data_IF_107007481088
#
_entry.id   IF_107007481088
#
_cell.length_a   1.000
_cell.length_b   1.000
_cell.length_c   1.000
_cell.angle_alpha   90.00
_cell.angle_beta   90.00
_cell.angle_gamma   90.00
#
_symmetry.space_group_name_H-M   'P 1'
#
loop_
_entity.id
_entity.type
_entity.pdbx_description
1 polymer ?
#
# COMPACT_ATOMS: atom_id res chain seq x y z
N UNK A 1 31.92 12.06 -14.66
CA UNK A 1 30.15 11.69 -14.71
C UNK A 1 29.85 11.02 -12.95
N UNK A 2 30.12 11.43 -11.92
CA UNK A 2 29.54 10.33 -10.61
C UNK A 2 28.48 10.53 -10.92
N UNK A 3 27.56 11.19 -10.32
CA UNK A 3 26.18 11.78 -10.45
C UNK A 3 25.29 10.56 -11.51
N UNK A 4 25.88 10.66 -13.11
CA UNK A 4 25.10 10.25 -13.80
C UNK A 4 25.12 8.45 -13.72
N UNK A 5 26.31 8.17 -13.47
CA UNK A 5 26.75 6.82 -13.11
C UNK A 5 26.00 6.17 -11.79
N UNK A 6 25.81 7.07 -10.73
CA UNK A 6 25.37 6.89 -9.40
C UNK A 6 23.88 6.34 -9.38
N UNK A 7 23.03 7.48 -10.25
CA UNK A 7 21.26 6.94 -10.60
C UNK A 7 21.25 6.10 -11.50
N UNK A 8 21.87 5.82 -12.75
CA UNK A 8 22.21 4.78 -13.44
C UNK A 8 21.93 3.33 -12.86
N UNK A 9 23.49 2.98 -11.92
CA UNK A 9 23.25 2.41 -11.46
C UNK A 9 21.77 1.55 -9.85
N UNK A 10 21.83 2.58 -9.35
CA UNK A 10 20.62 2.80 -8.35
C UNK A 10 18.74 2.32 -8.80
N UNK A 11 18.69 2.59 -10.27
CA UNK A 11 18.06 2.64 -11.39
C UNK A 11 18.21 1.17 -11.89
N UNK A 12 19.40 0.15 -11.91
CA UNK A 12 19.05 -0.93 -12.55
C UNK A 12 19.98 -0.89 -13.90
N UNK A 13 19.90 0.21 -14.57
CA UNK A 13 20.31 0.87 -16.10
C UNK A 13 21.28 0.85 -16.30
N UNK A 14 22.52 0.91 -15.41
CA UNK A 14 24.25 0.97 -15.56
C UNK A 14 24.59 0.13 -16.90
N UNK A 15 24.18 -1.31 -16.54
CA UNK A 15 24.61 -1.89 -17.94
C UNK A 15 24.28 -1.64 -18.83
N UNK A 16 23.18 -0.91 -19.20
CA UNK A 16 22.37 -0.77 -20.45
C UNK A 16 22.88 0.78 -20.79
N UNK A 17 23.57 1.36 -20.58
CA UNK A 17 23.67 2.85 -20.42
C UNK A 17 24.00 3.26 -21.75
N UNK A 18 24.71 2.25 -22.57
CA UNK A 18 25.24 2.49 -24.39
C UNK A 18 23.91 1.92 -25.36
N UNK A 19 23.00 1.30 -24.81
CA UNK A 19 21.96 1.25 -25.51
C UNK A 19 20.72 1.87 -25.51
N UNK A 20 20.46 2.17 -27.17
CA UNK A 20 19.33 2.66 -27.90
C UNK A 20 18.09 2.98 -26.52
N UNK A 21 17.70 4.23 -26.11
CA UNK A 21 16.51 4.32 -25.62
C UNK A 21 14.98 3.19 -26.12
N UNK A 22 15.10 3.92 -27.30
CA UNK A 22 14.37 3.22 -28.27
C UNK A 22 13.96 1.51 -28.33
N UNK A 23 14.98 1.20 -27.99
CA UNK A 23 15.16 -0.54 -28.13
C UNK A 23 15.38 -1.40 -26.63
N UNK A 24 15.09 -0.40 -25.07
CA UNK A 24 14.72 -0.40 -23.88
C UNK A 24 13.14 -0.98 -23.68
N UNK A 25 13.07 -1.89 -22.82
CA UNK A 25 11.50 -2.69 -22.35
C UNK A 25 10.86 -1.58 -21.74
N UNK A 26 9.64 -1.31 -21.45
CA UNK A 26 8.91 -0.50 -21.04
C UNK A 26 9.48 -0.06 -19.88
N UNK A 27 9.49 -1.10 -19.01
CA UNK A 27 9.78 -0.62 -17.55
C UNK A 27 11.45 -0.38 -17.84
N UNK A 28 12.41 -0.43 -18.66
CA UNK A 28 13.47 0.18 -18.44
C UNK A 28 13.45 1.63 -19.29
N UNK A 29 12.38 2.03 -19.97
CA UNK A 29 12.38 3.53 -20.43
C UNK A 29 11.86 4.54 -19.22
N UNK A 30 10.61 3.35 -18.53
CA UNK A 30 10.25 4.15 -17.49
C UNK A 30 11.13 4.66 -16.24
N UNK A 31 11.81 3.88 -15.96
CA UNK A 31 13.16 3.57 -15.07
C UNK A 31 14.01 5.22 -15.86
N UNK A 32 14.21 4.84 -17.31
CA UNK A 32 15.00 6.22 -17.97
C UNK A 32 14.41 7.60 -17.69
N UNK A 33 13.63 7.58 -17.61
CA UNK A 33 12.39 8.95 -17.31
C UNK A 33 12.85 9.44 -15.81
N UNK A 34 12.90 8.27 -14.83
CA UNK A 34 12.86 9.21 -13.47
C UNK A 34 14.31 8.91 -13.08
N UNK A 35 15.27 8.39 -14.09
CA UNK A 35 17.14 9.19 -14.09
C UNK A 35 16.51 9.83 -14.29
N UNK A 36 16.20 10.56 -15.68
CA UNK A 36 16.92 12.02 -16.23
C UNK A 36 15.77 12.88 -15.59
N UNK A 37 14.70 12.81 -15.01
CA UNK A 37 13.99 13.46 -13.88
C UNK A 37 15.25 14.04 -12.70
N UNK A 38 15.45 12.93 -12.48
CA UNK A 38 16.24 13.41 -11.00
C UNK A 38 17.92 13.51 -11.25
N UNK A 39 18.61 13.46 -12.47
CA UNK A 39 19.75 14.25 -12.83
C UNK A 39 20.25 15.88 -11.93
N UNK A 40 19.13 16.55 -12.05
CA UNK A 40 19.52 18.05 -12.14
C UNK A 40 19.30 18.13 -10.47
N UNK A 41 18.80 17.16 -9.37
CA UNK A 41 18.59 17.60 -7.86
C UNK A 41 16.74 18.25 -7.89
N UNK A 42 16.35 18.18 -8.64
CA UNK A 42 14.66 19.18 -8.32
C UNK A 42 14.72 18.69 -7.36
N UNK A 43 14.40 20.31 -6.60
CA UNK A 43 13.08 20.70 -5.36
C UNK A 43 12.03 19.46 -5.50
N UNK A 44 11.20 19.46 -6.56
CA UNK A 44 9.55 19.32 -6.66
C UNK A 44 9.97 18.14 -7.78
N UNK A 45 9.83 16.92 -7.46
CA UNK A 45 9.51 15.81 -8.76
C UNK A 45 7.82 15.30 -8.85
N UNK A 46 7.43 15.15 -9.86
CA UNK A 46 6.06 15.36 -10.25
C UNK A 46 6.35 13.70 -11.05
N UNK A 47 5.39 12.77 -10.75
CA UNK A 47 5.82 11.09 -11.51
C UNK A 47 4.18 11.00 -11.83
N UNK A 48 3.76 10.57 -13.07
CA UNK A 48 2.68 10.07 -13.90
C UNK A 48 2.57 8.47 -13.71
N UNK A 49 2.10 8.13 -12.95
CA UNK A 49 1.75 6.30 -12.45
C UNK A 49 2.97 5.95 -12.61
N UNK A 50 4.47 6.04 -12.05
CA UNK A 50 5.83 5.73 -12.09
C UNK A 50 5.90 4.22 -11.88
N UNK A 51 5.00 3.17 -11.42
CA UNK A 51 5.12 2.08 -11.43
C UNK A 51 4.67 1.06 -12.40
N UNK A 52 3.84 2.02 -13.43
CA UNK A 52 2.86 1.51 -14.09
C UNK A 52 4.08 0.22 -15.26
N UNK A 53 3.55 -0.91 -15.65
CA UNK A 53 4.08 -1.61 -16.59
C UNK A 53 5.41 -2.31 -15.78
N UNK A 54 6.15 -1.83 -14.34
CA UNK A 54 6.99 -2.70 -14.23
C UNK A 54 6.79 -3.46 -13.59
N UNK A 55 7.90 -4.37 -13.18
CA UNK A 55 7.02 -5.94 -12.42
C UNK A 55 7.67 -5.62 -11.46
N UNK A 56 7.36 -6.48 -10.33
CA UNK A 56 7.03 -6.72 -8.81
C UNK A 56 8.65 -6.26 -8.01
N UNK A 57 9.32 -7.01 -8.63
CA UNK A 57 10.86 -6.73 -7.85
C UNK A 57 11.11 -5.34 -7.94
N UNK A 58 11.37 -4.50 -9.22
CA UNK A 58 11.94 -3.59 -9.80
C UNK A 58 11.19 -2.47 -8.81
N UNK A 59 9.68 -2.64 -9.20
CA UNK A 59 8.39 -2.00 -7.98
C UNK A 59 8.91 -1.20 -6.75
N UNK A 60 9.64 -2.41 -6.31
CA UNK A 60 9.90 -2.68 -4.98
C UNK A 60 11.53 -1.79 -4.57
N UNK A 61 12.27 -1.88 -5.50
CA UNK A 61 13.77 -1.17 -5.77
C UNK A 61 12.89 0.38 -5.67
N UNK A 62 12.13 0.53 -6.76
CA UNK A 62 11.82 1.78 -7.09
C UNK A 62 11.35 3.00 -6.13
N UNK A 63 10.30 2.24 -5.40
CA UNK A 63 9.69 2.46 -4.22
C UNK A 63 10.76 2.86 -2.82
N UNK A 64 12.01 1.99 -3.23
CA UNK A 64 13.25 2.29 -1.95
C UNK A 64 13.51 3.60 -2.35
N UNK A 65 14.33 3.80 -3.81
CA UNK A 65 14.71 4.93 -4.27
C UNK A 65 14.27 6.46 -4.29
N UNK A 66 12.33 6.02 -4.35
CA UNK A 66 12.01 7.83 -4.01
C UNK A 66 11.77 7.28 -2.60
N UNK A 67 11.44 6.71 -1.89
CA UNK A 67 11.40 7.21 -0.49
C UNK A 67 13.10 7.92 -0.27
N UNK A 68 14.26 7.68 -0.27
CA UNK A 68 15.07 7.80 0.25
C UNK A 68 15.26 9.46 -0.44
N UNK A 69 15.05 9.39 -2.04
CA UNK A 69 14.77 10.87 -2.55
C UNK A 69 14.00 11.64 -1.59
N UNK A 70 12.86 11.29 -1.56
CA UNK A 70 11.69 11.80 -0.43
C UNK A 70 12.63 12.71 0.80
N UNK A 71 13.19 11.75 1.45
CA UNK A 71 13.81 11.61 2.83
C UNK A 71 15.37 12.80 2.65
N UNK A 72 16.19 13.06 1.81
CA UNK A 72 16.40 13.46 0.97
C UNK A 72 16.25 15.25 0.80
N UNK A 73 15.10 15.59 1.05
CA UNK A 73 14.28 16.79 0.88
C UNK A 73 13.79 16.92 -0.17
N UNK A 74 13.61 16.15 -1.71
CA UNK A 74 13.05 16.16 -2.88
C UNK A 74 11.18 16.17 -2.53
N UNK A 75 10.64 17.14 -2.45
CA UNK A 75 9.20 17.02 -2.18
C UNK A 75 8.47 16.07 -3.59
N UNK A 76 7.84 14.65 -3.29
CA UNK A 76 7.56 14.26 -4.39
C UNK A 76 5.80 14.32 -4.72
N UNK A 77 4.88 14.95 -6.10
CA UNK A 77 3.91 14.58 -6.34
C UNK A 77 3.67 13.24 -7.11
N UNK A 78 2.93 11.98 -6.64
CA UNK A 78 2.80 10.74 -7.73
C UNK A 78 1.09 10.68 -7.84
N UNK A 79 0.90 10.21 -8.79
CA UNK A 79 -0.41 9.95 -9.49
C UNK A 79 -0.55 8.26 -9.57
N UNK A 80 -1.20 7.74 -8.79
CA UNK A 80 -1.64 6.14 -9.08
C UNK A 80 -2.73 6.10 -8.90
N UNK A 81 -2.87 4.72 -9.54
CA UNK A 81 -4.23 3.86 -9.53
C UNK A 81 -4.21 2.86 -8.33
N UNK A 82 -3.05 2.31 -8.43
CA UNK A 82 -2.36 1.50 -7.61
C UNK A 82 -2.63 1.91 -5.74
N UNK A 83 -3.14 1.42 -5.00
CA UNK A 83 -3.51 2.24 -3.54
C UNK A 83 -2.34 1.63 -2.79
N UNK A 84 -1.60 0.29 -2.83
CA UNK A 84 -0.68 -0.39 -2.32
C UNK A 84 0.75 1.23 -2.83
N UNK A 85 1.08 1.51 -4.02
CA UNK A 85 1.46 2.42 -4.05
C UNK A 85 1.66 3.16 -3.46
N UNK A 86 0.31 4.20 -3.08
CA UNK A 86 -0.01 4.87 -2.00
C UNK A 86 0.54 5.17 -0.99
N UNK A 87 -0.12 3.85 -0.32
CA UNK A 87 -0.23 3.40 0.82
C UNK A 87 1.54 3.21 1.65
N UNK A 88 1.97 2.77 0.15
CA UNK A 88 3.84 2.47 0.71
C UNK A 88 4.59 3.87 0.44
N UNK A 89 4.12 5.19 -0.21
CA UNK A 89 5.05 6.29 -0.70
C UNK A 89 5.12 7.47 0.25
N UNK A 90 3.34 7.34 0.50
CA UNK A 90 2.52 8.84 0.63
C UNK A 90 2.66 9.21 1.67
N UNK A 91 2.76 10.46 2.44
CA UNK A 91 2.28 10.70 3.81
C UNK A 91 0.34 11.26 3.91
N UNK A 92 0.64 12.23 2.44
CA UNK A 92 -0.80 12.69 2.42
C UNK A 92 -1.30 12.22 1.33
N UNK A 93 -2.51 12.37 1.42
CA UNK A 93 -2.81 11.76 -0.33
C UNK A 93 -4.51 12.40 -0.48
N UNK A 94 -4.80 12.94 -1.88
CA UNK A 94 -5.69 13.43 -2.30
C UNK A 94 -6.51 12.45 -3.40
N UNK A 95 -7.34 12.25 -3.11
CA UNK A 95 -8.39 11.46 -4.07
C UNK A 95 -9.53 11.86 -4.97
N UNK A 96 -9.16 11.72 -6.32
CA UNK A 96 -9.61 12.21 -7.56
C UNK A 96 -10.99 11.05 -7.45
N UNK A 97 -11.98 11.44 -7.76
CA UNK A 97 -13.29 11.15 -8.74
C UNK A 97 -13.95 12.06 -9.38
N UNK A 98 -14.29 11.80 -10.84
CA UNK A 98 -14.93 12.88 -11.57
C UNK A 98 -14.69 14.29 -11.84
N UNK A 99 -13.44 14.29 -12.00
CA UNK A 99 -12.38 15.75 -11.34
C UNK A 99 -12.54 16.37 -10.81
N UNK A 100 -13.30 15.87 -9.61
CA UNK A 100 -13.24 16.82 -7.87
C UNK A 100 -12.48 15.76 -7.17
N UNK A 101 -11.89 16.59 -5.81
CA UNK A 101 -11.01 16.08 -4.88
C UNK A 101 -11.81 15.82 -3.42
N UNK A 102 -12.46 14.02 -3.71
CA UNK A 102 -13.39 14.30 -2.76
C UNK A 102 -12.49 13.57 -1.30
N UNK A 103 -11.10 13.59 -1.30
CA UNK A 103 -10.65 13.29 -0.14
C UNK A 103 -9.13 14.10 -0.21
N UNK A 104 -8.95 14.60 1.06
CA UNK A 104 -7.64 15.53 0.81
C UNK A 104 -6.89 15.34 2.69
N UNK A 105 -6.33 14.21 2.79
CA UNK A 105 -5.87 14.25 4.59
C UNK A 105 -4.80 13.82 3.75
N UNK A 106 -4.20 13.22 5.56
CA UNK A 106 -3.17 12.77 5.78
C UNK A 106 -3.39 11.25 5.69
N UNK A 107 -2.38 10.41 5.46
CA UNK A 107 -2.77 8.54 5.29
C UNK A 107 -2.86 7.78 6.62
N UNK A 108 -1.99 8.87 7.60
CA UNK A 108 -2.63 7.95 9.12
C UNK A 108 -4.37 7.98 8.86
N UNK A 109 -4.29 10.05 8.83
CA UNK A 109 -6.17 10.31 9.03
C UNK A 109 -7.03 9.25 7.74
N UNK A 110 -6.94 9.27 6.99
CA UNK A 110 -7.67 8.52 6.10
C UNK A 110 -7.55 6.89 6.59
N UNK A 111 -6.84 6.26 6.75
CA UNK A 111 -7.05 5.02 7.64
C UNK A 111 -7.55 5.03 8.94
N UNK A 112 -7.86 6.22 9.35
CA UNK A 112 -8.03 6.50 10.81
C UNK A 112 -9.47 6.70 10.65
N UNK A 113 -10.35 6.47 9.39
CA UNK A 113 -11.29 6.79 9.11
C UNK A 113 -12.29 5.27 9.59
N UNK A 114 -11.62 4.11 8.79
CA UNK A 114 -11.84 2.93 9.12
C UNK A 114 -12.32 2.83 11.07
N UNK A 115 -13.82 2.79 11.21
CA UNK A 115 -14.05 2.62 12.46
C UNK A 115 -13.93 1.09 12.79
N UNK A 116 -13.69 0.39 12.06
CA UNK A 116 -13.51 -1.18 11.92
C UNK A 116 -12.03 -1.56 11.40
N UNK A 117 -11.43 -2.71 12.67
CA UNK A 117 -9.89 -2.92 11.86
C UNK A 117 -10.15 -4.81 11.95
N UNK A 118 -9.95 -4.78 10.75
CA UNK A 118 -9.97 -6.54 10.19
C UNK A 118 -8.94 -6.81 10.45
N UNK A 119 -8.67 -7.97 11.11
CA UNK A 119 -7.71 -8.69 11.46
C UNK A 119 -8.01 -10.63 11.30
N UNK A 120 -7.19 -11.04 10.65
CA UNK A 120 -6.81 -12.50 10.12
C UNK A 120 -6.14 -13.54 11.32
N UNK A 121 -6.53 -14.09 11.69
CA UNK A 121 -6.20 -15.21 12.96
C UNK A 121 -5.84 -16.55 12.28
N UNK A 122 -4.74 -16.87 11.83
CA UNK A 122 -4.64 -18.43 11.66
C UNK A 122 -4.41 -19.63 13.34
N UNK A 123 -5.65 -20.21 12.92
CA UNK A 123 -5.87 -21.56 14.12
C UNK A 123 -4.44 -22.61 14.12
N UNK A 124 -4.55 -23.17 15.25
CA UNK A 124 -4.70 -24.40 15.54
C UNK A 124 -5.06 -25.63 15.15
N UNK A 125 -6.47 -25.55 15.33
CA UNK A 125 -7.47 -26.66 14.87
C UNK A 125 -8.29 -26.02 14.11
N UNK A 126 -8.72 -26.76 13.38
CA UNK A 126 -10.10 -26.35 12.74
C UNK A 126 -11.26 -26.46 12.81
N UNK A 127 -11.63 -25.38 12.81
CA UNK A 127 -13.47 -25.51 13.31
C UNK A 127 -14.17 -25.30 12.12
N UNK A 128 -15.24 -25.86 12.59
CA UNK A 128 -16.58 -25.98 11.53
C UNK A 128 -17.43 -24.99 10.79
N UNK A 129 -17.72 -24.15 12.09
CA UNK A 129 -18.34 -22.84 11.74
C UNK A 129 -17.73 -21.61 12.62
N UNK A 130 -17.73 -20.81 12.22
CA UNK A 130 -17.29 -19.31 12.85
C UNK A 130 -18.11 -19.07 14.09
N UNK A 131 -17.31 -19.18 15.43
CA UNK A 131 -17.88 -18.95 16.73
C UNK A 131 -18.61 -17.29 16.90
N UNK A 132 -19.15 -17.47 17.25
CA UNK A 132 -20.44 -15.96 17.68
C UNK A 132 -19.77 -15.74 18.94
N UNK A 133 -19.56 -14.28 18.97
CA UNK A 133 -19.13 -13.59 19.91
C UNK A 133 -19.29 -12.18 19.27
N UNK A 134 -20.58 -11.66 21.25
CA UNK A 134 -21.22 -10.76 21.64
C UNK A 134 -20.24 -9.09 21.07
N UNK A 135 -20.73 -8.57 19.30
CA UNK A 135 -20.21 -7.00 19.17
C UNK A 135 -18.45 -7.23 18.95
N UNK A 136 -18.43 -8.71 18.16
CA UNK A 136 -17.32 -9.14 17.33
C UNK A 136 -17.80 -9.75 16.11
N UNK A 137 -17.94 -8.86 14.97
CA UNK A 137 -18.29 -10.02 13.39
C UNK A 137 -17.32 -10.92 13.63
N UNK A 138 -17.59 -12.15 13.34
CA UNK A 138 -16.18 -13.03 13.14
C UNK A 138 -16.83 -13.79 12.13
N UNK A 139 -16.04 -14.00 10.69
CA UNK A 139 -16.44 -14.84 9.72
C UNK A 139 -15.30 -15.48 9.41
N UNK A 140 -15.76 -16.75 8.96
CA UNK A 140 -14.68 -18.56 8.97
C UNK A 140 -14.32 -18.15 7.03
N UNK A 141 -12.92 -17.59 7.34
CA UNK A 141 -12.67 -17.98 5.72
C UNK A 141 -12.14 -19.30 4.84
N UNK A 142 -11.73 -20.10 5.79
CA UNK A 142 -10.72 -21.52 5.69
C UNK A 142 -11.18 -22.57 7.46
N UNK A 143 -11.41 -23.56 7.33
CA UNK A 143 -11.51 -23.67 8.88
C UNK A 143 -10.14 -23.33 9.53
N UNK A 144 -9.07 -23.02 9.14
CA UNK A 144 -7.84 -22.55 9.92
C UNK A 144 -7.26 -21.01 9.77
N UNK A 145 -8.41 -20.29 8.93
CA UNK A 145 -8.25 -18.74 8.94
C UNK A 145 -9.66 -18.38 9.77
N UNK A 146 -9.80 -17.76 10.55
CA UNK A 146 -10.73 -16.73 10.88
C UNK A 146 -10.48 -15.31 11.12
N UNK A 147 -11.70 -14.29 10.58
CA UNK A 147 -11.81 -13.16 10.18
C UNK A 147 -12.52 -12.31 11.54
N UNK A 148 -12.24 -11.23 11.71
CA UNK A 148 -12.40 -10.61 12.86
C UNK A 148 -12.30 -8.91 12.15
N UNK A 149 -13.62 -8.57 12.51
CA UNK A 149 -14.18 -7.18 12.10
C UNK A 149 -14.13 -6.15 14.01
N UNK A 150 -12.91 -5.34 13.69
CA UNK A 150 -12.96 -5.18 15.57
C UNK A 150 -13.31 -3.75 15.42
N UNK A 151 -14.12 -3.11 16.44
CA UNK A 151 -14.19 -1.67 16.22
C UNK A 151 -13.24 -1.05 17.03
N UNK A 152 -12.56 0.52 16.98
CA UNK A 152 -11.67 1.04 17.50
C UNK A 152 -11.97 1.14 19.07
N UNK A 153 -13.53 1.45 19.22
CA UNK A 153 -13.76 1.21 20.68
C UNK A 153 -13.68 0.03 21.64
N UNK A 154 -13.36 -1.25 21.33
CA UNK A 154 -13.50 -2.28 21.50
C UNK A 154 -11.97 -2.99 21.15
N UNK A 155 -11.57 -3.34 22.71
CA UNK A 155 -9.96 -4.09 23.14
C UNK A 155 -10.04 -5.16 22.07
N UNK A 156 -8.89 -5.04 21.32
CA UNK A 156 -8.62 -6.63 20.93
C UNK A 156 -8.71 -7.91 21.90
N UNK A 157 -7.61 -7.59 22.89
CA UNK A 157 -7.67 -8.33 23.89
C UNK A 157 -8.94 -8.99 24.59
N UNK A 158 -9.96 -8.05 24.61
CA UNK A 158 -11.49 -8.93 24.86
C UNK A 158 -11.61 -9.91 23.57
N UNK A 159 -11.12 -9.80 22.25
CA UNK A 159 -11.97 -10.62 21.67
C UNK A 159 -11.13 -12.58 22.05
N UNK A 160 -9.99 -11.81 22.17
CA UNK A 160 -8.68 -12.95 22.80
C UNK A 160 -8.90 -13.63 23.10
N UNK A 161 -9.31 -13.10 24.93
CA UNK A 161 -9.86 -13.71 26.08
C UNK A 161 -11.63 -14.58 25.32
N UNK A 162 -12.23 -13.83 24.63
CA UNK A 162 -13.65 -14.96 24.67
C UNK A 162 -13.28 -16.07 23.96
N UNK A 163 -11.89 -15.87 22.70
CA UNK A 163 -11.79 -17.13 21.72
C UNK A 163 -10.89 -17.74 22.27
N UNK A 164 -10.14 -17.69 23.34
CA UNK A 164 -9.53 -18.67 24.42
C UNK A 164 -10.61 -19.60 25.71
N UNK A 165 -11.36 -18.82 26.02
CA UNK A 165 -12.93 -19.29 26.55
C UNK A 165 -13.33 -20.06 26.01
N UNK A 166 -13.65 -19.83 24.60
CA UNK A 166 -14.01 -20.85 23.38
C UNK A 166 -13.36 -22.05 23.07
N UNK A 167 -12.09 -22.59 23.95
CA UNK A 167 -11.03 -23.24 23.67
C UNK A 167 -10.54 -23.04 21.99
N UNK A 168 -10.54 -21.97 22.05
CA UNK A 168 -10.06 -21.66 20.13
C UNK A 168 -8.40 -21.55 20.63
N UNK A 169 -7.61 -21.80 19.84
CA UNK A 169 -5.98 -21.63 19.74
C UNK A 169 -5.27 -21.21 18.87
N UNK A 170 -5.08 -19.50 18.94
CA UNK A 170 -4.80 -18.45 17.75
C UNK A 170 -3.40 -19.36 17.67
N UNK A 171 -2.73 -19.55 16.76
CA UNK A 171 -1.40 -19.66 16.25
C UNK A 171 -0.40 -18.34 15.70
N UNK A 172 -0.98 -17.65 15.24
CA UNK A 172 -1.20 -16.32 14.75
C UNK A 172 -1.52 -14.86 13.79
N UNK A 173 -1.70 -13.86 13.82
CA UNK A 173 -2.44 -12.79 13.65
C UNK A 173 -1.69 -11.85 12.90
N UNK A 174 -2.58 -11.56 12.07
CA UNK A 174 -1.92 -10.70 10.68
C UNK A 174 -3.15 -9.54 10.70
N UNK A 175 -2.79 -7.84 10.16
CA UNK A 175 -3.73 -7.17 10.09
C UNK A 175 -4.45 -7.45 8.24
N UNK A 176 -6.18 -7.25 8.50
CA UNK A 176 -6.54 -7.64 7.08
C UNK A 176 -5.90 -6.85 6.09
N UNK A 177 -5.42 -7.04 4.66
CA UNK A 177 -4.72 -6.31 3.72
C UNK A 177 -6.21 -5.77 2.96
N UNK A 178 -5.49 -4.66 2.67
CA UNK A 178 -6.20 -3.34 1.51
C UNK A 178 -7.74 -2.44 2.16
N UNK A 179 -6.89 -3.06 3.59
CA UNK A 179 -7.95 -1.24 4.30
C UNK A 179 -7.99 -0.01 3.18
N UNK A 180 -7.05 0.22 2.35
CA UNK A 180 -7.24 1.33 1.64
C UNK A 180 -8.00 1.32 0.60
N UNK A 181 -8.29 0.19 -0.12
CA UNK A 181 -8.77 -0.36 -1.01
C UNK A 181 -10.83 -0.41 -0.62
N UNK A 182 -10.95 -0.86 0.13
CA UNK A 182 -12.20 -0.60 0.98
C UNK A 182 -12.98 0.75 1.12
N UNK A 183 -11.56 1.67 1.63
CA UNK A 183 -12.08 3.13 2.00
C UNK A 183 -12.50 3.76 0.31
N UNK A 184 -11.28 3.25 -0.54
CA UNK A 184 -11.88 3.93 -1.99
C UNK A 184 -13.47 3.52 -2.16
N UNK A 185 -13.73 2.10 -2.25
CA UNK A 185 -15.00 1.90 -2.88
C UNK A 185 -16.13 2.57 -2.09
N UNK A 186 -15.75 2.53 -0.25
CA UNK A 186 -17.28 3.50 0.22
C UNK A 186 -17.15 5.01 -0.24
N UNK A 187 -15.68 5.91 -0.06
CA UNK A 187 -16.11 6.86 -1.10
C UNK A 187 -16.65 6.98 -2.38
N UNK A 188 -16.25 6.39 -3.18
CA UNK A 188 -17.26 6.28 -4.65
C UNK A 188 -17.99 6.13 -4.43
N UNK A 189 -18.85 5.06 -3.96
CA UNK A 189 -19.94 4.47 -3.94
C UNK A 189 -20.95 5.38 -2.97
N UNK A 190 -20.64 6.49 -2.37
CA UNK A 190 -21.31 7.74 -1.19
C UNK A 190 -21.63 8.17 -2.40
N UNK A 191 -20.32 8.74 -3.24
CA UNK A 191 -21.03 9.70 -4.31
C UNK A 191 -21.64 9.62 -5.69
N UNK A 192 -22.29 8.17 -5.31
CA UNK A 192 -23.07 7.75 -6.76
C UNK A 192 -24.81 7.88 -6.22
N UNK A 193 -24.60 8.90 -4.79
CA UNK A 193 -26.13 9.27 -4.37
C UNK A 193 -26.41 10.76 -4.54
#
# INVERSE_FOLDING_TARGET
>A
MPRVEDILKRLSLWDRRNVQARTLSGGYKRRLMIAKALIHEPKLLILDEPTAGVDIELRREMWSFLKEINKNGTTIILTTHYLEEAEQLCRNIGIIDKGTIVANTSMKDLLGTLNVQGFVFDLHHPLEEAPSIEGFPLKLEDPLTLVAAVNKDRSINALFSELTKLGIKIKSMRNEANRLEELFIEMVNSNEE
#
